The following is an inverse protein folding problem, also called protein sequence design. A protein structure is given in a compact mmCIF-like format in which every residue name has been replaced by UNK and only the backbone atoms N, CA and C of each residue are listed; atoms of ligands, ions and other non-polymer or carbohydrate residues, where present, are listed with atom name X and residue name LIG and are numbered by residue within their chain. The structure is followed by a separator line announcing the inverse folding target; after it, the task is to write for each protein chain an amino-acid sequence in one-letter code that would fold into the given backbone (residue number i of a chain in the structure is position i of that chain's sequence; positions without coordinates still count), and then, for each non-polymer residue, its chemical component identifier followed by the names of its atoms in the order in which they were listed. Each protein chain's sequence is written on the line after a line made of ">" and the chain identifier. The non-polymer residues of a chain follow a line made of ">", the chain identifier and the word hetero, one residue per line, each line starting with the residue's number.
data_IF_857248497341
#
_entry.id   IF_857248497341
#
_cell.length_a   1.000
_cell.length_b   1.000
_cell.length_c   1.000
_cell.angle_alpha   90.00
_cell.angle_beta   90.00
_cell.angle_gamma   90.00
#
_symmetry.space_group_name_H-M   'P 1'
#
loop_
_entity.id
_entity.type
_entity.pdbx_description
1 polymer ?
#
# COMPACT_ATOMS: atom_id res chain seq x y z
N UNK A 1 -23.32 12.87 10.23
CA UNK A 1 -22.35 12.04 10.28
C UNK A 1 -21.42 12.12 12.03
N UNK A 2 -21.49 11.53 12.81
CA UNK A 2 -20.36 11.48 14.57
C UNK A 2 -19.36 11.14 14.10
N UNK A 3 -18.58 11.96 14.59
CA UNK A 3 -17.21 11.94 14.84
C UNK A 3 -16.62 10.24 15.11
N UNK A 4 -16.03 9.56 14.67
CA UNK A 4 -15.43 8.45 14.97
C UNK A 4 -14.18 8.09 15.63
N UNK A 5 -14.65 7.67 17.37
CA UNK A 5 -13.90 7.90 18.44
C UNK A 5 -12.60 7.03 18.43
N UNK A 6 -11.35 8.36 18.45
CA UNK A 6 -9.88 7.67 18.24
C UNK A 6 -9.78 6.31 18.90
N UNK A 7 -10.27 5.85 19.88
CA UNK A 7 -10.22 4.50 20.42
C UNK A 7 -10.59 3.22 19.19
N UNK A 8 -11.67 3.56 18.38
CA UNK A 8 -12.14 3.01 17.56
C UNK A 8 -11.67 2.62 16.42
N UNK A 9 -10.64 3.39 15.89
CA UNK A 9 -10.30 3.18 14.81
C UNK A 9 -9.11 2.10 14.72
N UNK A 10 -9.36 1.41 13.61
CA UNK A 10 -8.65 -0.08 13.24
C UNK A 10 -7.11 0.56 13.71
N UNK A 11 -6.08 0.02 13.91
CA UNK A 11 -4.98 0.02 14.36
C UNK A 11 -4.18 0.70 13.15
N UNK A 12 -4.78 -0.30 12.22
CA UNK A 12 -4.14 0.11 10.75
C UNK A 12 -4.23 1.35 10.15
N UNK A 13 -5.05 2.23 11.06
CA UNK A 13 -4.98 3.88 10.57
C UNK A 13 -3.84 4.40 11.58
N UNK A 14 -3.21 3.94 12.78
CA UNK A 14 -2.22 4.54 13.61
C UNK A 14 -1.16 5.66 12.53
N UNK A 15 -1.20 6.76 12.92
CA UNK A 15 -0.98 7.73 11.96
C UNK A 15 1.10 7.61 12.22
N UNK A 16 1.44 7.52 13.26
CA UNK A 16 2.51 7.73 13.89
C UNK A 16 3.91 6.65 12.71
N UNK A 17 4.52 7.97 12.18
CA UNK A 17 5.64 7.15 11.42
C UNK A 17 5.18 7.07 10.03
N UNK A 18 3.86 7.28 9.45
CA UNK A 18 3.38 6.97 8.62
C UNK A 18 3.35 8.00 7.82
N UNK A 19 3.44 7.43 6.22
CA UNK A 19 3.84 8.79 5.42
C UNK A 19 2.70 8.93 4.27
N UNK A 20 2.22 10.23 4.55
CA UNK A 20 1.32 10.85 3.38
C UNK A 20 1.62 10.39 1.87
N UNK A 21 0.82 9.88 1.05
CA UNK A 21 1.20 9.60 -0.59
C UNK A 21 1.01 10.66 -1.68
N UNK A 22 0.53 11.76 -0.86
CA UNK A 22 0.18 13.14 -1.63
C UNK A 22 1.68 13.79 -1.19
N UNK A 23 1.79 14.01 -0.03
CA UNK A 23 2.52 15.84 0.13
C UNK A 23 4.11 14.90 0.40
N UNK A 24 4.29 13.33 1.18
CA UNK A 24 5.14 12.95 1.68
C UNK A 24 5.89 13.30 2.99
N UNK A 25 4.82 13.95 3.87
CA UNK A 25 5.24 14.22 5.06
C UNK A 25 4.78 13.15 6.10
N UNK A 26 5.71 12.87 6.48
CA UNK A 26 5.57 11.74 7.99
C UNK A 26 4.57 12.34 9.22
N UNK A 27 3.60 11.35 9.11
CA UNK A 27 2.60 11.56 10.18
C UNK A 27 2.76 11.35 11.63
N UNK A 28 2.51 12.55 12.33
CA UNK A 28 2.72 11.95 14.12
C UNK A 28 1.64 11.30 14.92
N UNK A 29 1.45 10.91 15.83
CA UNK A 29 0.68 10.80 16.51
C UNK A 29 -0.54 11.36 16.41
N UNK A 30 -0.29 12.30 16.42
CA UNK A 30 -1.51 13.16 16.81
C UNK A 30 -2.43 13.82 15.60
N UNK A 31 -1.60 13.38 14.46
CA UNK A 31 -2.26 13.54 13.27
C UNK A 31 -3.33 12.89 12.72
N UNK A 32 -4.80 13.81 11.78
CA UNK A 32 -5.78 13.11 11.40
C UNK A 32 -5.36 12.45 9.67
N UNK A 33 -5.06 11.20 10.04
CA UNK A 33 -5.19 10.54 8.34
C UNK A 33 -6.28 10.14 7.85
N UNK A 34 -6.72 9.83 6.36
CA UNK A 34 -7.68 8.76 6.02
C UNK A 34 -6.95 8.03 5.35
N UNK A 35 -7.45 6.40 5.14
CA UNK A 35 -6.66 5.76 3.93
C UNK A 35 -7.23 4.85 3.91
N UNK A 36 -6.57 3.55 2.87
CA UNK A 36 -6.85 1.94 2.74
C UNK A 36 -5.67 1.46 1.83
N UNK A 37 -5.38 0.48 1.56
CA UNK A 37 -4.65 -0.27 0.52
C UNK A 37 -3.01 0.20 0.98
N UNK A 38 -2.78 0.26 2.42
CA UNK A 38 -1.18 1.23 2.37
C UNK A 38 -1.10 2.59 2.68
N UNK A 39 -2.35 3.03 1.76
CA UNK A 39 -1.79 4.59 0.91
C UNK A 39 -2.74 5.59 2.00
N UNK A 40 -2.34 6.25 2.32
CA UNK A 40 -2.20 6.88 3.59
C UNK A 40 -2.67 8.88 2.98
N UNK A 41 -3.64 9.67 3.66
CA UNK A 41 -3.76 11.08 3.40
C UNK A 41 -3.62 11.71 4.19
N UNK A 42 -2.89 12.93 4.76
CA UNK A 42 -3.25 14.05 5.43
C UNK A 42 -4.26 14.68 5.19
N UNK A 43 -5.20 15.00 6.57
CA UNK A 43 -6.32 16.09 6.52
C UNK A 43 -6.06 17.35 5.34
N UNK A 44 -5.04 18.09 5.54
CA UNK A 44 -4.23 19.29 4.48
C UNK A 44 -4.34 18.93 2.79
N UNK A 45 -4.22 17.83 2.35
CA UNK A 45 -4.42 17.28 1.17
C UNK A 45 -5.25 16.47 1.04
N UNK A 46 -6.27 15.92 1.93
CA UNK A 46 -7.66 15.75 1.75
C UNK A 46 -8.35 17.07 1.43
N UNK A 47 -8.10 18.24 2.34
CA UNK A 47 -8.85 19.40 1.83
C UNK A 47 -8.47 20.37 0.52
N UNK A 48 -7.28 20.02 0.21
CA UNK A 48 -6.83 20.09 -0.96
C UNK A 48 -7.58 19.84 -2.05
N UNK A 49 -7.79 18.45 -2.03
CA UNK A 49 -8.42 17.45 -3.19
C UNK A 49 -9.84 17.53 -3.17
N UNK A 50 -10.18 18.15 -1.64
CA UNK A 50 -11.89 18.62 -2.10
C UNK A 50 -12.04 20.07 -2.48
N UNK A 51 -11.15 20.85 -2.12
CA UNK A 51 -11.24 22.04 -3.32
C UNK A 51 -11.27 22.21 -4.35
N UNK A 52 -9.74 21.08 -5.08
CA UNK A 52 -9.76 20.88 -6.53
C UNK A 52 -11.01 20.42 -7.48
N UNK A 53 -11.54 19.34 -6.42
CA UNK A 53 -12.82 18.12 -7.26
C UNK A 53 -14.09 18.96 -7.06
N UNK A 54 -13.84 20.15 -5.91
CA UNK A 54 -15.70 20.85 -5.82
C UNK A 54 -15.31 22.08 -6.31
N UNK A 55 -14.40 23.18 -6.16
CA UNK A 55 -14.51 24.55 -6.83
C UNK A 55 -13.52 24.51 -8.02
N UNK A 56 -12.37 23.51 -8.47
CA UNK A 56 -11.85 23.39 -9.48
C UNK A 56 -10.53 24.33 -9.23
N UNK A 57 -10.55 24.53 -8.29
CA UNK A 57 -9.39 25.41 -7.76
C UNK A 57 -7.87 24.36 -7.27
N UNK A 58 -6.57 24.57 -7.73
CA UNK A 58 -5.86 23.94 -7.45
C UNK A 58 -5.04 24.48 -6.96
N UNK A 59 -5.00 24.73 -5.35
CA UNK A 59 -4.29 25.04 -4.30
C UNK A 59 -2.85 24.63 -4.87
N UNK A 60 -1.53 25.09 -4.64
CA UNK A 60 -0.25 25.19 -4.74
C UNK A 60 0.40 23.88 -3.81
N UNK A 61 0.10 23.42 -3.10
CA UNK A 61 -0.08 22.03 -2.51
C UNK A 61 -0.15 20.81 -3.68
N UNK A 62 -0.35 20.94 -4.68
CA UNK A 62 -0.56 19.75 -5.54
C UNK A 62 0.32 19.86 -6.82
N UNK A 63 1.50 19.86 -5.88
CA UNK A 63 2.74 20.01 -7.30
C UNK A 63 3.13 18.88 -7.97
N UNK A 64 2.08 18.68 -8.70
CA UNK A 64 2.56 17.13 -9.94
C UNK A 64 3.58 17.38 -10.68
N UNK A 65 3.83 19.16 -10.95
CA UNK A 65 4.57 19.41 -11.94
C UNK A 65 5.96 19.17 -12.00
N UNK A 66 6.74 18.39 -12.10
CA UNK A 66 7.84 17.74 -12.48
C UNK A 66 8.81 18.96 -13.24
N UNK A 67 8.38 19.84 -14.14
CA UNK A 67 9.13 20.82 -15.35
C UNK A 67 9.24 21.91 -14.29
N UNK A 68 9.19 22.05 -13.37
CA UNK A 68 9.68 23.62 -12.62
C UNK A 68 10.40 23.40 -11.59
N UNK A 69 10.46 22.23 -10.80
CA UNK A 69 11.50 21.62 -9.87
C UNK A 69 13.36 21.64 -10.48
N UNK A 70 14.12 22.46 -9.32
CA UNK A 70 15.13 22.54 -9.23
C UNK A 70 15.87 20.53 -8.91
N UNK A 71 16.66 20.46 -9.56
CA UNK A 71 17.47 18.71 -8.99
C UNK A 71 17.75 18.46 -8.08
N UNK A 72 18.03 19.69 -7.14
CA UNK A 72 17.91 19.54 -5.60
C UNK A 72 16.37 19.23 -4.41
N UNK A 73 15.30 19.76 -5.42
CA UNK A 73 14.07 19.30 -5.09
C UNK A 73 13.46 17.60 -5.54
N UNK A 74 13.91 17.42 -6.44
CA UNK A 74 13.48 16.00 -7.87
C UNK A 74 14.12 15.08 -6.51
N UNK A 75 15.63 15.63 -6.60
CA UNK A 75 16.04 14.49 -5.50
C UNK A 75 15.92 14.00 -3.89
N UNK A 76 15.33 16.03 -3.29
CA UNK A 76 14.49 15.40 -1.92
C UNK A 76 13.15 15.03 -1.95
N UNK A 77 12.65 14.60 -3.14
CA UNK A 77 11.34 13.94 -3.17
C UNK A 77 11.41 12.24 -3.18
N UNK A 78 12.33 11.95 -3.62
CA UNK A 78 12.91 10.54 -4.12
C UNK A 78 12.56 9.42 -2.58
N UNK A 79 13.38 10.05 -1.53
CA UNK A 79 13.55 9.24 -0.29
C UNK A 79 11.60 9.20 0.47
N UNK A 80 10.75 10.26 0.06
CA UNK A 80 9.37 10.51 0.25
C UNK A 80 8.79 9.36 -0.18
N UNK A 81 9.06 9.43 -2.00
CA UNK A 81 8.39 8.21 -3.07
C UNK A 81 8.39 6.98 -2.41
N UNK A 82 9.69 6.74 -1.81
CA UNK A 82 10.61 5.32 -1.50
C UNK A 82 9.49 5.29 -0.13
N UNK A 83 9.42 5.95 0.84
CA UNK A 83 8.89 5.68 2.16
C UNK A 83 6.88 5.41 1.99
N UNK A 84 6.43 5.94 0.77
CA UNK A 84 5.33 5.93 0.66
C UNK A 84 4.87 4.65 -0.16
N UNK A 85 5.98 4.46 -1.04
CA UNK A 85 5.94 2.86 -1.64
C UNK A 85 6.16 1.60 -0.91
N UNK A 86 6.98 1.64 0.22
CA UNK A 86 7.16 1.10 1.00
C UNK A 86 6.15 0.65 1.82
N UNK A 87 5.44 1.31 2.37
CA UNK A 87 4.33 1.59 2.96
C UNK A 87 2.77 0.51 2.31
N UNK A 88 2.61 0.84 0.98
CA UNK A 88 1.94 0.04 0.00
C UNK A 88 1.96 -1.06 0.04
N UNK A 89 3.47 -1.85 -0.13
CA UNK A 89 4.55 -2.89 -0.03
C UNK A 89 4.07 -3.51 1.34
N UNK A 90 4.19 -3.15 2.29
CA UNK A 90 3.88 -3.60 3.66
C UNK A 90 2.60 -4.13 3.67
N UNK A 91 1.51 -3.36 3.50
CA UNK A 91 0.46 -3.51 3.67
C UNK A 91 -0.48 -4.81 2.06
N UNK A 92 0.52 -4.92 1.52
CA UNK A 92 0.50 -5.88 0.59
C UNK A 92 0.93 -7.31 0.90
N UNK A 93 2.20 -7.17 1.99
CA UNK A 93 2.57 -8.04 2.72
C UNK A 93 1.66 -8.86 3.41
N UNK A 94 0.96 -8.54 4.14
CA UNK A 94 -0.19 -8.67 5.25
C UNK A 94 -0.94 -8.88 4.51
N UNK A 95 -1.93 -8.07 3.35
CA UNK A 95 -2.80 -8.90 2.68
C UNK A 95 -2.55 -10.97 1.84
N UNK A 96 -1.09 -10.63 1.58
CA UNK A 96 -0.68 -12.16 0.96
C UNK A 96 -0.68 -12.74 2.29
N UNK A 97 -0.58 -12.42 3.48
CA UNK A 97 -0.63 -13.03 4.91
C UNK A 97 -1.84 -14.10 5.06
N UNK A 98 -2.54 -12.84 4.76
CA UNK A 98 -4.07 -13.18 5.03
C UNK A 98 -4.96 -14.49 3.60
N UNK A 99 -4.24 -13.99 2.79
CA UNK A 99 -4.60 -15.01 1.49
C UNK A 99 -3.69 -16.47 1.49
N UNK A 100 -2.81 -16.71 2.10
CA UNK A 100 -2.48 -17.72 2.61
C UNK A 100 -3.12 -18.24 3.96
N UNK A 101 -3.10 -17.75 5.14
CA UNK A 101 -4.07 -17.86 6.20
C UNK A 101 -5.26 -18.79 5.60
N UNK A 102 -5.74 -17.89 4.64
CA UNK A 102 -7.09 -18.38 4.32
C UNK A 102 -7.12 -19.92 2.90
N UNK A 103 -5.64 -20.66 2.78
CA UNK A 103 -5.39 -21.63 2.36
C UNK A 103 -5.59 -21.38 0.43
N UNK A 104 -5.38 -19.52 -0.12
CA UNK A 104 -5.30 -19.71 -1.13
C UNK A 104 -3.39 -19.95 -2.01
N UNK A 105 -3.40 -21.16 -2.81
CA UNK A 105 -2.08 -21.29 -2.94
C UNK A 105 -1.52 -20.57 -3.84
N UNK A 106 -0.01 -20.43 -3.54
CA UNK A 106 0.88 -19.52 -4.04
C UNK A 106 0.54 -19.37 -5.74
N UNK A 107 -0.04 -20.54 -6.84
CA UNK A 107 0.14 -20.43 -7.35
C UNK A 107 -1.14 -19.44 -7.74
N UNK A 108 -2.32 -19.68 -6.95
CA UNK A 108 -3.40 -18.63 -7.76
C UNK A 108 -2.69 -17.29 -6.95
N UNK A 109 -1.76 -16.78 -6.38
CA UNK A 109 -1.61 -15.32 -5.36
C UNK A 109 -0.85 -15.09 -6.93
N UNK A 110 -0.23 -16.15 -7.41
CA UNK A 110 1.22 -15.51 -8.40
C UNK A 110 0.11 -15.48 -9.86
N UNK A 111 -0.72 -15.79 -10.14
CA UNK A 111 -1.75 -15.41 -11.10
C UNK A 111 -2.22 -14.28 -11.14
N UNK A 112 -2.82 -14.09 -9.81
CA UNK A 112 -3.70 -12.57 -9.56
C UNK A 112 -3.18 -11.86 -9.55
N UNK A 113 -1.54 -11.60 -8.81
CA UNK A 113 -0.51 -11.03 -9.01
C UNK A 113 0.21 -10.45 -10.32
N UNK A 114 -0.01 -11.70 -11.51
CA UNK A 114 0.55 -11.44 -12.99
C UNK A 114 1.57 -11.80 -12.88
N UNK A 115 2.25 -12.62 -11.68
CA UNK A 115 3.27 -12.89 -12.02
C UNK A 115 3.69 -15.02 -12.19
N UNK A 116 4.77 -15.45 -11.80
CA UNK A 116 4.85 -16.90 -11.52
C UNK A 116 4.73 -17.22 -10.01
N UNK A 117 4.19 -18.67 -10.05
CA UNK A 117 4.20 -19.31 -8.68
C UNK A 117 5.31 -19.03 -7.86
N UNK A 118 6.88 -19.53 -8.64
CA UNK A 118 8.01 -19.45 -8.25
C UNK A 118 8.66 -17.98 -7.32
N UNK A 119 8.18 -16.89 -8.60
CA UNK A 119 8.48 -15.60 -7.96
C UNK A 119 7.44 -14.75 -6.94
N UNK A 120 6.55 -15.59 -7.01
CA UNK A 120 5.26 -15.10 -5.65
C UNK A 120 6.04 -15.81 -4.34
N UNK A 121 6.32 -16.85 -4.56
CA UNK A 121 6.82 -17.31 -3.19
C UNK A 121 8.11 -16.71 -3.05
N UNK A 122 9.07 -16.79 -3.73
CA UNK A 122 10.30 -15.97 -2.83
C UNK A 122 10.38 -14.35 -2.76
N UNK A 123 9.46 -13.68 -3.42
CA UNK A 123 8.99 -12.58 -3.17
C UNK A 123 8.39 -12.40 -1.20
N UNK A 124 7.17 -13.71 -1.70
CA UNK A 124 6.26 -13.10 -0.37
C UNK A 124 6.89 -14.34 1.14
N UNK A 125 7.04 -15.58 0.67
CA UNK A 125 6.82 -16.22 1.80
C UNK A 125 8.02 -16.27 3.23
N UNK A 126 9.22 -15.64 2.74
CA UNK A 126 10.17 -15.06 3.64
C UNK A 126 9.81 -14.52 4.87
N UNK A 127 9.11 -13.23 4.72
CA UNK A 127 8.45 -12.66 5.61
C UNK A 127 7.26 -12.88 6.08
N UNK A 128 6.63 -14.10 5.89
CA UNK A 128 5.32 -14.23 6.38
C UNK A 128 5.55 -15.39 7.75
N UNK A 129 5.08 -15.35 9.17
CA UNK A 129 5.07 -16.13 10.01
C UNK A 129 4.58 -17.25 9.97
N UNK A 130 5.69 -18.56 10.13
CA UNK A 130 5.62 -20.10 10.02
C UNK A 130 4.71 -20.51 9.43
N UNK A 131 4.65 -20.40 8.08
CA UNK A 131 3.94 -21.26 6.67
C UNK A 131 5.36 -22.61 7.28
N UNK A 132 4.21 -23.92 7.29
CA UNK A 132 4.99 -25.05 7.27
C UNK A 132 5.65 -24.63 5.85
N UNK A 133 6.99 -24.92 5.79
CA UNK A 133 7.60 -25.40 4.52
C UNK A 133 7.47 -26.83 3.72
N UNK A 134 6.23 -26.90 3.09
CA UNK A 134 5.78 -28.37 2.51
C UNK A 134 4.38 -28.25 2.14
N UNK A 135 4.02 -27.03 1.57
CA UNK A 135 2.81 -27.10 0.84
C UNK A 135 3.07 -27.19 -0.24
N UNK A 136 3.76 -28.21 -0.55
CA UNK A 136 4.20 -28.47 -2.21
C UNK A 136 3.08 -29.82 -2.79
N UNK A 137 2.06 -29.80 -2.85
CA UNK A 137 1.06 -30.33 -3.21
C UNK A 137 0.66 -30.01 -4.89
N UNK A 138 1.58 -31.64 -5.27
CA UNK A 138 1.46 -31.78 -7.13
C UNK A 138 -0.67 -31.95 -7.47
N UNK A 139 0.30 -31.09 -8.48
CA UNK A 139 -1.14 -30.97 -9.72
C UNK A 139 -0.69 -30.87 -11.21
N UNK A 140 0.32 -31.81 -10.98
CA UNK A 140 0.41 -32.35 -13.03
C UNK A 140 -0.79 -33.54 -13.24
N UNK A 141 -1.35 -32.97 -14.62
CA UNK A 141 -2.15 -33.61 -15.36
C UNK A 141 -3.25 -34.38 -15.24
N UNK A 142 -4.48 -34.15 -15.73
CA UNK A 142 -4.81 -35.13 -16.84
C UNK A 142 -5.42 -34.36 -18.19
N UNK A 143 -4.50 -34.18 -19.45
CA UNK A 143 -5.45 -34.36 -20.73
C UNK A 143 -5.96 -35.61 -21.27
N UNK A 144 -7.70 -35.10 -21.23
CA UNK A 144 -8.30 -36.56 -22.14
C UNK A 144 -8.41 -35.28 -23.73
N UNK A 145 -7.62 -36.00 -24.64
CA UNK A 145 -7.80 -35.91 -25.50
C UNK A 145 -8.90 -37.47 -26.20
N UNK A 146 -10.39 -36.84 -26.15
CA UNK A 146 -10.75 -37.63 -27.91
C UNK A 146 -11.66 -37.28 -28.21
#
# INVERSE_FOLDING_TARGET
>A
MEPVDRRERPVLLDPEGKVCSFCGRTASADDRVVGGFGVLCCAECVETAHLLVTSGEVPDLVDVAWKDRSEAEILEALPRIVAASRQVERFLFTWVAVARESGISWAHIGRTLGVTRQAAWERFAKRLPDLPAGAEGSEREEVTEQ
#
